data_IF_782623530986
#
_entry.id   IF_782623530986
#
_cell.length_a   1.000
_cell.length_b   1.000
_cell.length_c   1.000
_cell.angle_alpha   90.00
_cell.angle_beta   90.00
_cell.angle_gamma   90.00
#
_symmetry.space_group_name_H-M   'P 1'
#
loop_
_entity.id
_entity.type
_entity.pdbx_description
1 polymer ?
#
# COMPACT_ATOMS: atom_id res chain seq x y z
N UNK A 1 5.92 -6.39 -4.61
CA UNK A 1 5.61 -7.53 -5.75
C UNK A 1 4.40 -6.77 -6.95
N UNK A 2 5.02 -6.37 -7.79
CA UNK A 2 3.97 -5.91 -9.22
C UNK A 2 3.04 -6.47 -10.17
N UNK A 3 2.01 -7.01 -9.78
CA UNK A 3 0.94 -8.16 -10.65
C UNK A 3 1.66 -9.48 -9.73
N UNK A 4 1.31 -10.32 -9.65
CA UNK A 4 1.90 -11.78 -10.17
C UNK A 4 0.87 -12.83 -8.86
N UNK A 5 1.25 -14.48 -8.70
CA UNK A 5 0.20 -15.18 -7.94
C UNK A 5 -0.02 -14.03 -6.82
N UNK A 6 -1.67 -13.90 -6.27
CA UNK A 6 -2.26 -13.49 -5.16
C UNK A 6 -3.35 -14.93 -4.67
N UNK A 7 -3.21 -15.09 -3.01
CA UNK A 7 -4.14 -15.23 -2.26
C UNK A 7 -5.71 -15.28 -3.03
N UNK A 8 -6.62 -16.49 -3.03
CA UNK A 8 -8.12 -15.65 -3.28
C UNK A 8 -8.88 -14.95 -2.27
N UNK A 9 -7.83 -14.41 -1.17
CA UNK A 9 -8.49 -13.54 -0.22
C UNK A 9 -7.70 -11.86 -0.37
N UNK A 10 -8.17 -11.01 -0.38
CA UNK A 10 -7.51 -9.71 0.07
C UNK A 10 -7.62 -9.09 1.21
N UNK A 11 -6.52 -8.25 1.16
CA UNK A 11 -6.06 -7.38 2.31
C UNK A 11 -7.19 -6.34 2.72
N UNK A 12 -7.90 -6.35 3.65
CA UNK A 12 -8.50 -5.16 3.97
C UNK A 12 -7.74 -4.10 4.05
N UNK A 13 -8.25 -2.77 3.29
CA UNK A 13 -7.46 -1.50 3.22
C UNK A 13 -7.62 -0.97 4.55
N UNK A 14 -6.23 0.05 4.93
CA UNK A 14 -5.58 0.86 6.17
C UNK A 14 -4.13 0.76 6.55
N UNK A 15 -4.51 1.07 7.78
CA UNK A 15 -2.94 0.99 8.39
C UNK A 15 -2.80 0.04 8.97
N UNK A 16 -1.31 -0.66 8.89
CA UNK A 16 -1.12 -1.60 9.88
C UNK A 16 0.34 -1.26 9.97
N UNK A 17 0.67 -1.91 11.47
CA UNK A 17 1.47 -1.56 12.21
C UNK A 17 2.89 -3.08 11.75
N UNK A 18 2.37 -4.08 11.37
CA UNK A 18 3.26 -5.26 11.55
C UNK A 18 3.15 -5.52 9.49
N UNK A 19 4.04 -6.19 9.26
CA UNK A 19 4.23 -6.68 7.93
C UNK A 19 3.04 -7.43 7.92
N UNK A 20 2.07 -7.53 6.64
CA UNK A 20 1.18 -7.91 5.84
C UNK A 20 1.70 -9.20 5.02
N UNK A 21 0.59 -10.42 4.34
CA UNK A 21 0.87 -11.21 3.79
C UNK A 21 0.75 -10.58 2.74
N UNK A 22 1.51 -10.64 1.52
CA UNK A 22 2.29 -10.00 0.01
C UNK A 22 0.76 -10.90 -0.95
N UNK A 23 0.69 -12.06 -0.72
CA UNK A 23 -0.43 -12.47 -1.57
C UNK A 23 -1.50 -11.78 -1.51
N UNK A 24 -2.30 -11.57 -0.49
CA UNK A 24 -3.09 -10.88 0.48
C UNK A 24 -3.17 -9.55 -0.22
N UNK A 25 -1.80 -9.00 -0.11
CA UNK A 25 -1.96 -7.11 -1.06
C UNK A 25 -2.00 -7.11 -2.12
N UNK A 26 -1.01 -7.70 -2.52
CA UNK A 26 -1.33 -7.94 -4.14
C UNK A 26 -3.02 -8.52 -4.79
N UNK A 27 -3.53 -8.68 -4.67
CA UNK A 27 -5.31 -9.40 -4.47
C UNK A 27 -5.73 -7.57 -4.15
N UNK A 28 -5.19 -6.98 -3.40
CA UNK A 28 -5.92 -6.00 -2.69
C UNK A 28 -5.68 -5.07 -4.11
N UNK A 29 -4.04 -4.61 -4.69
CA UNK A 29 -4.07 -4.02 -5.65
C UNK A 29 -4.62 -4.50 -6.72
N UNK A 30 -4.85 -5.13 -7.04
CA UNK A 30 -6.04 -6.13 -8.53
C UNK A 30 -7.39 -5.03 -8.66
N UNK A 31 -7.85 -5.07 -6.88
CA UNK A 31 -8.69 -4.28 -6.48
C UNK A 31 -8.61 -2.89 -6.53
N UNK A 32 -7.95 -2.51 -6.82
CA UNK A 32 -7.62 -0.68 -6.69
C UNK A 32 -6.89 -0.25 -6.32
N UNK A 33 -6.63 -0.79 -4.89
CA UNK A 33 -5.32 -0.36 -4.13
C UNK A 33 -4.17 -0.38 -4.48
N UNK A 34 -3.49 1.22 -3.34
CA UNK A 34 -2.16 0.70 -3.19
C UNK A 34 -1.55 0.63 -2.24
N UNK A 35 -0.24 0.23 -2.33
CA UNK A 35 0.43 0.19 -0.96
C UNK A 35 1.90 0.18 -1.13
N UNK A 36 1.55 1.42 0.38
CA UNK A 36 2.57 2.03 0.83
C UNK A 36 3.34 0.74 1.52
N UNK A 37 4.52 0.80 1.38
CA UNK A 37 5.24 -0.16 1.92
C UNK A 37 6.70 0.18 2.88
N UNK A 38 7.22 0.40 4.09
CA UNK A 38 8.47 0.93 4.49
C UNK A 38 9.09 0.52 4.83
N UNK A 39 10.51 0.59 5.17
CA UNK A 39 11.60 0.17 6.14
C UNK A 39 10.97 0.27 7.69
N UNK A 40 11.26 -1.42 8.02
CA UNK A 40 11.04 -1.66 9.51
C UNK A 40 11.87 -0.70 10.57
N UNK A 41 12.84 0.02 10.11
CA UNK A 41 13.41 0.70 11.09
C UNK A 41 13.30 2.43 10.68
N UNK A 42 12.51 2.42 10.25
CA UNK A 42 12.18 3.82 9.55
C UNK A 42 11.74 4.78 10.50
N UNK A 43 12.40 5.90 11.03
CA UNK A 43 11.53 6.58 12.25
C UNK A 43 10.08 6.55 12.26
N UNK A 44 10.15 6.59 13.63
CA UNK A 44 8.88 6.80 13.81
C UNK A 44 7.69 7.87 13.55
N UNK A 45 8.83 9.49 13.73
CA UNK A 45 8.27 10.61 12.96
C UNK A 45 7.85 10.68 11.52
N UNK A 46 8.81 9.73 10.84
CA UNK A 46 8.26 9.28 9.48
C UNK A 46 7.18 8.88 8.88
N UNK A 47 7.03 7.73 10.04
CA UNK A 47 6.17 6.70 9.79
C UNK A 47 4.74 7.47 10.32
N UNK A 48 4.77 8.39 11.31
CA UNK A 48 3.19 9.24 11.17
C UNK A 48 3.19 10.47 10.34
N UNK A 49 3.84 10.82 9.42
CA UNK A 49 4.01 11.58 8.42
C UNK A 49 3.22 10.83 7.29
N UNK A 50 3.57 9.73 6.91
CA UNK A 50 3.60 8.64 6.00
C UNK A 50 1.40 8.67 6.40
N UNK A 51 1.74 8.45 7.91
CA UNK A 51 0.13 8.20 8.32
C UNK A 51 -0.93 9.14 7.97
N UNK A 52 -0.35 10.37 8.16
CA UNK A 52 -1.23 11.45 8.24
C UNK A 52 -1.75 11.49 6.55
N UNK A 53 -1.03 11.36 5.64
CA UNK A 53 -1.08 11.27 4.01
C UNK A 53 -2.00 10.47 3.30
N UNK A 54 -2.41 9.67 4.66
CA UNK A 54 -3.25 7.96 3.71
C UNK A 54 -4.02 7.75 4.71
N UNK A 55 -4.48 8.34 5.51
CA UNK A 55 -5.62 7.53 6.57
C UNK A 55 -7.22 7.85 6.75
N UNK A 56 -7.23 8.81 4.99
CA UNK A 56 -8.59 8.84 5.08
C UNK A 56 -8.80 8.63 3.48
N UNK A 57 -7.60 7.98 3.35
CA UNK A 57 -8.20 7.26 1.75
C UNK A 57 -8.43 5.67 1.92
N UNK A 58 -9.05 5.38 0.79
CA UNK A 58 -9.77 4.43 0.98
C UNK A 58 -9.30 3.02 0.30
N UNK A 59 -8.70 3.17 -0.75
CA UNK A 59 -7.69 2.08 -1.32
C UNK A 59 -6.25 2.83 -1.31
N UNK A 60 -6.23 2.73 0.20
CA UNK A 60 -4.38 2.63 0.48
C UNK A 60 -4.16 1.60 1.79
N UNK A 61 -3.05 0.61 1.14
CA UNK A 61 -2.48 -0.39 1.98
C UNK A 61 -1.24 0.20 2.54
N UNK A 62 -1.02 0.71 3.94
CA UNK A 62 0.54 1.06 4.17
C UNK A 62 0.64 -0.21 5.14
N UNK A 63 1.95 -0.85 5.74
CA UNK A 63 2.80 -1.28 6.07
C UNK A 63 4.08 -1.55 6.06
N UNK A 64 4.53 -1.67 7.33
CA UNK A 64 6.17 -1.92 7.13
C UNK A 64 6.32 -3.64 6.15
N UNK A 65 8.00 -3.33 5.58
CA UNK A 65 8.03 -4.52 4.95
C UNK A 65 9.40 -4.92 5.41
N UNK A 66 9.62 -6.65 5.45
CA UNK A 66 10.65 -6.45 5.79
C UNK A 66 11.92 -7.02 5.11
N UNK A 67 13.10 -6.23 4.83
CA UNK A 67 14.25 -6.10 4.24
C UNK A 67 14.26 -5.33 3.06
N UNK A 68 13.09 -4.26 2.73
CA UNK A 68 12.99 -3.82 2.07
C UNK A 68 13.96 -3.05 1.43
N UNK A 69 14.44 -2.67 0.36
CA UNK A 69 15.73 -2.21 -0.17
C UNK A 69 15.44 -0.35 -0.41
N UNK A 70 14.46 0.49 0.01
CA UNK A 70 14.36 1.33 0.02
C UNK A 70 13.52 2.18 0.82
N UNK A 71 13.82 3.13 1.41
CA UNK A 71 12.89 3.67 2.62
C UNK A 71 11.12 3.60 2.79
N UNK A 72 11.06 3.59 1.45
CA UNK A 72 9.25 3.78 0.95
C UNK A 72 9.67 3.36 -0.31
N UNK A 73 8.58 2.35 -0.48
CA UNK A 73 8.44 1.90 -1.88
C UNK A 73 6.94 1.66 -2.02
N UNK A 74 5.79 2.76 -2.96
CA UNK A 74 4.37 2.59 -3.63
C UNK A 74 4.36 2.01 -4.44
N UNK A 75 3.28 1.13 -4.02
CA UNK A 75 3.01 -0.06 -5.49
C UNK A 75 1.81 -0.21 -5.53
N UNK A 76 1.23 -0.06 -7.16
CA UNK A 76 0.34 -0.03 -7.76
C UNK A 76 0.29 -1.39 -8.59
N UNK A 77 -1.00 -1.96 -9.33
CA UNK A 77 -1.20 -3.08 -10.24
C UNK A 77 -0.21 -2.69 -10.95
N UNK A 78 0.80 -3.38 -11.73
CA UNK A 78 1.91 -3.13 -12.76
C UNK A 78 2.77 -1.96 -12.59
N UNK A 79 2.78 -1.21 -11.38
CA UNK A 79 3.41 -0.12 -10.89
C UNK A 79 3.78 0.21 -9.58
N UNK A 80 5.52 0.11 -9.49
CA UNK A 80 6.26 0.65 -8.37
C UNK A 80 6.82 1.67 -8.56
N UNK A 81 6.78 2.35 -7.46
CA UNK A 81 8.19 3.62 -7.64
C UNK A 81 8.53 3.26 -6.09
N UNK A 82 9.80 3.46 -6.22
CA UNK A 82 11.07 3.35 -4.84
C UNK A 82 11.63 5.01 -4.49
N UNK A 83 11.16 5.06 -3.28
CA UNK A 83 11.74 6.43 -3.15
C UNK A 83 12.69 6.43 -1.43
N UNK A 84 13.55 7.31 -1.77
CA UNK A 84 14.64 7.26 -0.29
C UNK A 84 14.32 8.07 0.44
N UNK A 85 13.08 9.02 0.93
CA UNK A 85 12.49 9.77 1.87
C UNK A 85 10.99 9.28 1.99
N UNK A 86 10.58 10.13 3.26
CA UNK A 86 8.85 9.84 3.19
C UNK A 86 8.44 11.16 3.30
N UNK A 87 9.71 12.04 2.57
CA UNK A 87 8.91 13.55 2.26
C UNK A 87 8.93 14.05 0.64
N UNK A 88 8.86 12.59 0.03
CA UNK A 88 8.86 13.20 -1.07
C UNK A 88 7.76 13.21 -1.77
N UNK A 89 7.32 14.79 -2.29
CA UNK A 89 5.75 15.07 -2.72
C UNK A 89 5.48 13.74 -4.20
N UNK A 90 6.38 12.81 -4.61
CA UNK A 90 5.55 11.99 -5.23
C UNK A 90 4.40 10.82 -4.70
N UNK A 91 4.80 11.02 -3.57
CA UNK A 91 3.50 10.04 -2.79
C UNK A 91 2.13 10.57 -2.84
N UNK A 92 1.97 12.07 -2.61
CA UNK A 92 0.96 12.17 -2.82
C UNK A 92 0.45 12.13 -4.73
N UNK A 93 1.09 12.66 -5.40
CA UNK A 93 0.47 12.32 -7.00
C UNK A 93 0.47 10.59 -6.61
N UNK A 94 1.28 9.85 -6.16
CA UNK A 94 1.39 7.95 -6.66
C UNK A 94 0.07 7.99 -5.96
N UNK A 95 -0.66 8.09 -4.78
CA UNK A 95 -1.56 8.33 -4.19
C UNK A 95 -3.15 8.52 -4.97
N UNK A 96 -2.85 9.78 -5.86
CA UNK A 96 -4.02 10.38 -6.10
C UNK A 96 -4.68 9.73 -7.45
N UNK A 97 -3.29 8.99 -8.39
CA UNK A 97 -3.05 8.79 -9.73
C UNK A 97 -3.63 7.43 -9.79
N UNK A 98 -3.01 6.46 -8.37
CA UNK A 98 -3.27 5.10 -8.63
C UNK A 98 -4.17 4.45 -7.80
N UNK A 99 -4.87 5.33 -6.91
CA UNK A 99 -5.51 4.34 -6.11
C UNK A 99 -6.89 4.22 -7.11
N UNK A 100 -7.40 3.18 -7.45
CA UNK A 100 -8.79 2.86 -8.40
C UNK A 100 -7.71 3.53 -9.45
N UNK A 101 -6.52 3.50 -9.71
CA UNK A 101 -5.91 3.88 -11.00
C UNK A 101 -6.29 3.50 -12.64
N UNK A 102 -5.56 3.71 -13.35
CA UNK A 102 -5.45 3.51 -15.25
C UNK A 102 -5.25 1.95 -14.79
N UNK A 103 -4.15 1.28 -14.11
CA UNK A 103 -4.01 0.12 -14.45
C UNK A 103 -4.89 -1.02 -13.57
N UNK A 104 -6.08 -0.20 -12.49
CA UNK A 104 -6.52 -1.44 -12.22
C UNK A 104 -7.37 -2.20 -12.91
N UNK A 105 -6.94 -3.91 -12.52
CA UNK A 105 -8.09 -4.73 -13.10
C UNK A 105 -9.48 -4.97 -13.26
N UNK A 106 -9.50 -4.48 -11.70
CA UNK A 106 -10.89 -5.18 -11.17
C UNK A 106 -11.42 -3.33 -10.84
N UNK A 107 -11.98 -2.47 -11.14
CA UNK A 107 -12.21 -1.55 -10.71
C UNK A 107 -13.41 -1.15 -10.05
N UNK A 108 -13.85 -0.99 -8.68
CA UNK A 108 -15.20 -1.02 -7.99
C UNK A 108 -15.45 -2.01 -7.31
N UNK A 109 -13.97 -3.10 -7.10
CA UNK A 109 -13.84 -3.93 -6.44
C UNK A 109 -13.81 -3.18 -5.09
N UNK A 110 -14.14 -4.16 -3.44
CA UNK A 110 -14.28 -3.98 -2.20
C UNK A 110 -12.37 -3.90 -2.03
N UNK A 111 -12.25 -3.25 -1.09
CA UNK A 111 -11.06 -3.27 -0.19
C UNK A 111 -11.39 -3.47 1.22
N UNK A 112 -12.53 -3.71 1.29
CA UNK A 112 -13.01 -4.33 2.74
C UNK A 112 -13.65 -5.74 2.42
N UNK A 113 -13.87 -6.02 3.88
CA UNK A 113 -14.70 -6.97 3.90
C UNK A 113 -13.75 -8.50 3.12
N UNK A 114 -12.34 -8.34 3.68
CA UNK A 114 -11.77 -9.37 3.04
C UNK A 114 -10.90 -9.63 4.38
N UNK A 115 -9.80 -9.98 4.23
CA UNK A 115 -8.93 -10.06 5.94
C UNK A 115 -7.92 -9.20 6.29
N UNK A 116 -7.58 -9.25 7.87
CA UNK A 116 -6.70 -8.37 7.96
C UNK A 116 -7.38 -7.45 8.88
N UNK A 117 -6.62 -6.75 10.31
CA UNK A 117 -7.21 -5.85 11.25
C UNK A 117 -6.49 -4.48 11.09
N UNK A 118 -6.55 -3.54 10.25
CA UNK A 118 -5.65 -2.71 10.64
C UNK A 118 -6.17 -1.59 11.82
N UNK A 119 -5.44 -0.73 12.15
CA UNK A 119 -4.35 0.11 13.00
C UNK A 119 -5.83 1.36 13.00
N UNK A 120 -5.62 1.74 11.83
CA UNK A 120 -6.63 2.76 11.15
C UNK A 120 -7.03 2.56 9.83
#
# INVERSE_FOLDING_TARGET
PVGGIHSPNWQNCGIYDEPINVENAVHSLEHGAMWLAYQQDLPQEDVESLRKLVRDEDYVLMSPYPALKSPVVLTAWEVQLELDSADDGRIEEFVGRYQQGPTTPEPGASCQDGVGTPIQ
#
